data_IF_779993739694
#
_entry.id   IF_779993739694
#
_cell.length_a   1.000
_cell.length_b   1.000
_cell.length_c   1.000
_cell.angle_alpha   90.00
_cell.angle_beta   90.00
_cell.angle_gamma   90.00
#
_symmetry.space_group_name_H-M   'P 1'
#
loop_
_entity.id
_entity.type
_entity.pdbx_description
1 polymer ?
#
# COMPACT_ATOMS: atom_id res chain seq x y z
N UNK A 1 -1.31 -7.69 12.91
CA UNK A 1 -0.77 -7.16 11.63
C UNK A 1 0.45 -6.75 12.46
N UNK A 2 1.47 -6.89 11.50
CA UNK A 2 3.15 -6.99 11.75
C UNK A 2 3.61 -5.61 11.17
N UNK A 3 3.72 -4.79 12.09
CA UNK A 3 4.69 -3.07 11.85
C UNK A 3 6.22 -3.24 11.45
N UNK A 4 6.64 -2.77 10.33
CA UNK A 4 7.62 -2.60 10.16
C UNK A 4 8.25 -1.69 10.62
N UNK A 5 9.12 -1.94 11.84
CA UNK A 5 9.76 -1.24 12.67
C UNK A 5 11.30 -1.70 13.16
N UNK A 6 12.26 -0.48 13.79
CA UNK A 6 13.30 -1.22 14.91
C UNK A 6 14.57 -1.07 13.42
N UNK A 7 15.69 -1.54 13.77
CA UNK A 7 16.63 -1.72 13.65
C UNK A 7 17.55 -2.82 12.71
N UNK A 8 16.86 -3.89 12.97
CA UNK A 8 16.64 -4.95 12.20
C UNK A 8 17.64 -4.46 10.38
N UNK A 9 18.64 -4.57 9.61
CA UNK A 9 19.65 -4.03 8.55
C UNK A 9 18.45 -4.43 7.64
N UNK A 10 17.37 -5.71 7.39
CA UNK A 10 16.33 -5.60 6.48
C UNK A 10 15.28 -4.47 6.53
N UNK A 11 14.85 -4.46 7.75
CA UNK A 11 13.79 -3.17 8.42
C UNK A 11 14.63 -1.57 7.73
N UNK A 12 15.54 -1.86 8.25
CA UNK A 12 16.29 -0.31 8.29
C UNK A 12 16.88 0.01 6.58
N UNK A 13 16.85 -0.95 5.59
CA UNK A 13 17.10 -1.04 4.26
C UNK A 13 15.94 -0.57 3.23
N UNK A 14 14.70 -1.52 3.95
CA UNK A 14 13.44 -0.94 3.35
C UNK A 14 12.83 0.30 3.67
N UNK A 15 12.80 0.83 4.88
CA UNK A 15 12.62 1.88 5.09
C UNK A 15 13.87 3.25 4.46
N UNK A 16 14.37 2.97 4.78
CA UNK A 16 15.65 3.86 3.70
C UNK A 16 15.46 4.22 2.32
N UNK A 17 14.89 2.90 1.82
CA UNK A 17 14.60 2.94 0.01
C UNK A 17 12.71 3.49 0.20
N UNK A 18 12.27 3.70 0.85
CA UNK A 18 11.17 3.80 0.80
C UNK A 18 11.18 5.75 1.27
N UNK A 19 11.84 5.78 1.73
CA UNK A 19 12.30 7.45 2.36
C UNK A 19 12.98 8.08 1.03
N UNK A 20 13.96 7.31 0.05
CA UNK A 20 14.51 7.78 -0.59
C UNK A 20 13.53 7.80 -2.00
N UNK A 21 12.36 7.16 -2.03
CA UNK A 21 10.97 7.31 -2.93
C UNK A 21 10.32 8.53 -2.67
N UNK A 22 10.18 8.29 -1.21
CA UNK A 22 9.13 10.06 -0.66
C UNK A 22 10.22 10.97 -1.32
N UNK A 23 11.19 11.07 -0.90
CA UNK A 23 11.73 12.18 -1.42
C UNK A 23 11.97 12.56 -3.03
N UNK A 24 12.08 11.58 -3.72
CA UNK A 24 11.88 11.61 -5.49
C UNK A 24 10.40 12.41 -5.49
N UNK A 25 9.51 11.50 -5.02
CA UNK A 25 8.04 11.86 -5.44
C UNK A 25 7.60 13.35 -4.57
N UNK A 26 8.25 13.73 -3.52
CA UNK A 26 7.68 15.33 -2.93
C UNK A 26 8.53 15.69 -4.23
N UNK A 27 9.71 15.35 -4.79
CA UNK A 27 10.62 16.62 -5.82
C UNK A 27 9.96 16.88 -7.11
N UNK A 28 9.13 15.31 -7.55
CA UNK A 28 8.24 15.26 -8.82
C UNK A 28 6.93 15.81 -8.80
N UNK A 29 6.22 15.55 -7.98
CA UNK A 29 5.05 15.61 -7.57
C UNK A 29 4.64 16.63 -6.95
N UNK A 30 5.41 17.47 -5.85
CA UNK A 30 4.90 17.84 -4.55
C UNK A 30 3.88 17.86 -4.00
N UNK A 31 3.68 16.59 -3.52
CA UNK A 31 2.82 15.88 -2.89
C UNK A 31 2.95 16.13 -1.29
N UNK A 32 4.42 16.82 -0.72
CA UNK A 32 4.39 16.83 0.86
C UNK A 32 4.54 15.29 1.32
N UNK A 33 4.74 14.67 1.02
CA UNK A 33 4.70 13.47 1.91
C UNK A 33 5.97 13.55 3.28
N UNK A 34 5.12 13.23 4.54
CA UNK A 34 5.95 13.47 5.19
C UNK A 34 6.48 12.30 6.19
N UNK A 35 5.63 11.35 6.10
CA UNK A 35 5.80 9.68 7.08
C UNK A 35 5.64 8.59 6.06
N UNK A 36 5.68 7.92 5.97
CA UNK A 36 5.65 6.24 5.68
C UNK A 36 5.19 5.24 6.81
N UNK A 37 4.12 4.62 7.26
CA UNK A 37 4.21 3.51 7.50
C UNK A 37 3.75 2.37 6.72
N UNK A 38 4.56 1.00 7.14
CA UNK A 38 3.95 0.44 6.58
C UNK A 38 3.91 -1.40 7.48
N UNK A 39 3.28 -2.73 6.96
CA UNK A 39 3.31 -3.75 7.85
C UNK A 39 3.40 -4.78 6.86
N UNK A 40 3.92 -6.39 7.31
CA UNK A 40 3.26 -7.31 6.83
C UNK A 40 1.95 -7.31 6.53
N UNK A 41 1.75 -8.04 5.63
CA UNK A 41 0.18 -8.91 5.72
C UNK A 41 0.47 -10.71 5.13
N UNK A 42 -0.51 -11.34 5.62
CA UNK A 42 -0.97 -12.66 5.05
C UNK A 42 -2.05 -12.54 4.97
N UNK A 43 -2.20 -13.42 3.91
CA UNK A 43 -3.65 -14.28 3.96
C UNK A 43 -3.25 -15.31 3.41
N UNK A 44 -4.16 -16.29 4.67
CA UNK A 44 -4.29 -17.45 4.21
C UNK A 44 -5.05 -17.87 2.78
N UNK A 45 -5.25 -19.27 2.10
CA UNK A 45 -6.25 -19.58 1.15
C UNK A 45 -7.37 -19.29 1.52
N UNK A 46 -8.24 -18.58 0.43
CA UNK A 46 -9.39 -18.51 0.42
C UNK A 46 -9.52 -17.31 1.24
N UNK A 47 -8.73 -16.42 1.54
CA UNK A 47 -9.25 -15.01 2.49
C UNK A 47 -9.17 -14.14 1.37
N UNK A 48 -9.91 -12.93 1.46
CA UNK A 48 -9.66 -11.88 0.33
C UNK A 48 -10.29 -10.60 1.04
N UNK A 49 -10.17 -9.33 0.70
CA UNK A 49 -10.51 -8.14 1.15
C UNK A 49 -10.82 -7.87 0.48
N UNK A 50 -12.10 -7.22 0.95
CA UNK A 50 -13.28 -6.47 -0.26
C UNK A 50 -12.93 -5.57 -0.70
N UNK A 51 -14.35 -4.94 -1.29
CA UNK A 51 -13.88 -3.56 -2.23
C UNK A 51 -13.84 -2.39 -1.19
N UNK A 52 -12.83 -1.40 -1.01
CA UNK A 52 -12.51 -0.27 -0.36
C UNK A 52 -11.89 0.79 -0.56
N UNK A 53 -11.67 1.63 0.10
CA UNK A 53 -10.79 2.70 0.04
C UNK A 53 -9.64 2.71 0.94
N UNK A 54 -8.47 3.19 0.92
CA UNK A 54 -7.81 3.13 2.17
C UNK A 54 -7.57 4.39 3.11
N UNK A 55 -8.16 5.42 2.31
CA UNK A 55 -8.51 7.03 2.83
C UNK A 55 -10.11 7.22 2.46
N UNK A 56 -10.78 7.90 3.32
CA UNK A 56 -11.73 8.85 3.16
C UNK A 56 -11.68 10.19 2.81
N UNK A 57 -12.36 10.91 1.31
CA UNK A 57 -12.19 11.83 1.42
C UNK A 57 -11.98 12.93 2.61
N UNK A 58 -10.92 13.59 2.74
CA UNK A 58 -10.71 14.96 3.88
C UNK A 58 -10.35 14.53 5.12
N UNK A 59 -10.28 13.39 5.30
CA UNK A 59 -10.45 12.97 6.61
C UNK A 59 -8.86 12.06 6.82
N UNK A 60 -8.25 11.73 5.81
CA UNK A 60 -7.10 10.95 5.84
C UNK A 60 -5.95 12.03 5.77
N UNK A 61 -4.68 11.61 5.79
CA UNK A 61 -3.34 12.38 5.90
C UNK A 61 -2.65 11.23 5.09
N UNK A 62 -3.77 9.52 4.43
CA UNK A 62 -2.67 9.47 3.70
C UNK A 62 -3.31 9.78 2.18
N UNK A 63 -1.60 9.74 1.51
CA UNK A 63 -1.72 10.08 0.16
C UNK A 63 -1.78 9.36 -0.93
N UNK A 64 -0.67 8.39 -0.44
CA UNK A 64 -0.13 7.10 -1.46
C UNK A 64 -0.34 5.70 -0.67
N UNK A 65 -1.27 5.15 -1.18
CA UNK A 65 -1.24 3.43 -0.56
C UNK A 65 -0.09 2.91 -1.73
N UNK A 66 1.16 2.12 -0.93
CA UNK A 66 1.76 0.65 -1.39
C UNK A 66 1.00 -0.38 -0.97
N UNK A 67 1.73 -1.26 -2.16
CA UNK A 67 1.84 -2.85 -1.60
C UNK A 67 3.24 -3.29 -2.56
N UNK A 68 4.07 -4.25 -1.59
CA UNK A 68 4.87 -4.85 -2.21
C UNK A 68 4.76 -6.33 -2.26
N UNK A 69 4.99 -7.33 -2.86
CA UNK A 69 4.66 -8.59 -2.63
C UNK A 69 6.21 -9.44 -2.76
N UNK A 70 5.47 -10.36 -2.36
CA UNK A 70 6.52 -11.05 -1.56
C UNK A 70 6.52 -12.93 -2.25
N UNK A 71 5.83 -13.17 -3.30
CA UNK A 71 5.17 -14.87 -3.39
C UNK A 71 5.96 -14.58 -4.54
N UNK A 72 6.81 -15.93 -4.73
CA UNK A 72 7.70 -16.45 -5.58
C UNK A 72 6.91 -17.54 -6.04
N UNK A 73 6.97 -17.35 -7.68
CA UNK A 73 6.68 -18.57 -8.61
C UNK A 73 5.03 -18.50 -8.34
N UNK A 74 4.37 -17.71 -8.29
CA UNK A 74 2.98 -17.17 -8.75
C UNK A 74 2.41 -16.95 -9.88
N UNK A 75 1.33 -17.98 -10.21
CA UNK A 75 0.74 -18.28 -11.23
C UNK A 75 -0.80 -17.60 -11.18
N UNK A 76 -1.49 -17.81 -12.21
CA UNK A 76 -2.80 -16.64 -12.86
C UNK A 76 -3.86 -18.27 -11.99
N UNK A 77 -3.54 -19.37 -11.95
CA UNK A 77 -3.85 -20.50 -11.12
C UNK A 77 -4.26 -20.53 -9.72
N UNK A 78 -3.75 -19.84 -9.13
CA UNK A 78 -3.01 -19.05 -7.59
C UNK A 78 -4.21 -17.93 -7.27
N UNK A 79 -4.90 -17.21 -8.28
CA UNK A 79 -5.50 -16.03 -8.04
C UNK A 79 -4.84 -15.15 -6.91
N UNK A 80 -5.61 -14.43 -6.65
CA UNK A 80 -5.14 -13.72 -5.18
C UNK A 80 -4.44 -12.26 -5.86
N UNK A 81 -5.34 -11.63 -6.85
CA UNK A 81 -4.66 -10.32 -7.78
C UNK A 81 -5.25 -9.31 -6.62
N UNK A 82 -4.38 -7.85 -6.52
CA UNK A 82 -4.86 -7.18 -6.19
C UNK A 82 -5.92 -6.40 -7.69
N UNK A 83 -7.38 -6.12 -7.32
CA UNK A 83 -7.84 -5.35 -8.35
C UNK A 83 -8.05 -4.08 -8.73
N UNK A 84 -8.04 -2.58 -9.11
CA UNK A 84 -7.89 -1.53 -8.75
C UNK A 84 -8.57 -1.00 -9.71
N UNK A 85 -9.45 -0.08 -9.31
CA UNK A 85 -10.93 0.37 -9.98
C UNK A 85 -11.10 1.80 -10.47
N UNK A 86 -10.36 2.33 -11.70
CA UNK A 86 -10.07 3.68 -11.78
C UNK A 86 -11.90 4.41 -11.85
N UNK A 87 -11.40 5.43 -10.77
CA UNK A 87 -12.92 6.17 -10.61
C UNK A 87 -14.17 6.55 -12.12
N UNK A 88 -13.08 7.50 -13.09
CA UNK A 88 -14.11 7.72 -14.26
C UNK A 88 -14.15 6.65 -14.88
N UNK A 89 -13.78 5.65 -14.95
CA UNK A 89 -13.87 4.51 -15.63
C UNK A 89 -13.92 2.62 -14.92
N UNK A 90 -14.94 2.42 -14.18
CA UNK A 90 -14.82 1.16 -13.25
C UNK A 90 -14.72 0.06 -14.24
N UNK A 91 -15.34 0.14 -14.49
CA UNK A 91 -14.93 -1.51 -15.98
C UNK A 91 -13.61 -1.54 -16.65
N UNK A 92 -12.72 -0.39 -16.57
CA UNK A 92 -11.14 -1.12 -17.19
C UNK A 92 -9.97 -1.15 -16.30
N UNK A 93 -10.53 -1.87 -14.89
CA UNK A 93 -10.16 -2.70 -13.81
C UNK A 93 -8.70 -3.00 -14.03
N UNK A 94 -7.67 -2.52 -13.06
CA UNK A 94 -6.67 -3.70 -13.59
C UNK A 94 -6.23 -3.77 -12.33
N UNK A 95 -5.85 -5.43 -13.02
CA UNK A 95 -5.49 -6.81 -12.39
C UNK A 95 -4.30 -6.70 -11.94
N UNK A 96 -3.63 -6.67 -11.05
CA UNK A 96 -2.22 -6.78 -10.66
C UNK A 96 -1.87 -8.43 -9.71
N UNK A 97 -1.18 -9.08 -10.51
CA UNK A 97 -0.68 -10.54 -9.73
C UNK A 97 0.24 -10.33 -9.05
N UNK A 98 -0.01 -11.11 -7.34
CA UNK A 98 0.98 -10.84 -6.63
C UNK A 98 2.33 -11.26 -6.66
N UNK A 99 2.91 -11.04 -7.81
CA UNK A 99 4.39 -11.81 -7.67
C UNK A 99 5.50 -11.02 -6.91
N UNK A 100 6.44 -11.92 -6.68
CA UNK A 100 7.51 -11.59 -5.68
C UNK A 100 7.98 -10.15 -6.40
N UNK A 101 8.67 -8.84 -5.83
CA UNK A 101 9.31 -7.44 -6.69
C UNK A 101 8.37 -7.42 -7.45
N UNK A 102 7.60 -7.06 -7.59
CA UNK A 102 5.79 -6.24 -7.73
C UNK A 102 5.63 -5.30 -7.05
N UNK A 103 5.98 -3.98 -7.15
CA UNK A 103 5.23 -2.56 -6.21
C UNK A 103 4.50 -2.22 -7.38
N UNK A 104 2.99 -1.90 -6.42
CA UNK A 104 1.80 -0.94 -6.77
C UNK A 104 1.63 0.49 -5.91
N UNK A 105 1.72 0.80 -6.40
CA UNK A 105 1.31 2.43 -5.61
C UNK A 105 0.39 3.04 -6.85
N UNK A 106 -0.60 3.89 -5.71
CA UNK A 106 -2.00 5.03 -5.88
C UNK A 106 -2.05 5.52 -5.05
N UNK A 107 -3.07 6.41 -5.45
CA UNK A 107 -3.72 7.54 -4.67
C UNK A 107 -4.55 6.74 -3.73
N UNK A 108 -4.80 7.29 -2.37
CA UNK A 108 -5.22 6.16 -1.15
C UNK A 108 -6.60 7.05 -1.47
N UNK A 109 -7.28 8.25 -1.85
CA UNK A 109 -8.78 8.61 -1.63
C UNK A 109 -8.97 8.44 -2.85
N UNK A 110 -8.31 7.73 -4.11
CA UNK A 110 -9.07 7.89 -5.44
C UNK A 110 -9.02 7.02 -5.92
N UNK A 111 -8.46 5.26 -5.63
CA UNK A 111 -8.78 4.41 -6.39
C UNK A 111 -9.51 3.18 -5.18
N UNK A 112 -10.95 2.77 -5.44
CA UNK A 112 -11.27 1.89 -4.49
C UNK A 112 -10.54 0.35 -4.94
N UNK A 113 -10.06 -0.15 -4.36
CA UNK A 113 -9.48 -1.52 -4.58
C UNK A 113 -10.06 -2.81 -3.71
N UNK A 114 -9.96 -4.23 -4.15
CA UNK A 114 -9.54 -5.43 -3.65
C UNK A 114 -9.10 -6.35 -3.88
N UNK A 115 -8.62 -7.57 -2.81
CA UNK A 115 -7.76 -8.63 -3.09
C UNK A 115 -8.59 -9.65 -3.52
N UNK A 116 -8.80 -10.44 -4.23
CA UNK A 116 -9.50 -11.46 -4.96
C UNK A 116 -8.74 -12.74 -3.69
N UNK A 117 -9.45 -13.89 -3.75
CA UNK A 117 -9.29 -14.83 -2.70
C UNK A 117 -8.18 -15.75 -3.38
N UNK A 118 -7.26 -16.09 -2.51
CA UNK A 118 -5.94 -16.51 -3.05
C UNK A 118 -5.74 -18.51 -3.19
N UNK A 119 -5.46 -19.18 -3.55
CA UNK A 119 -5.83 -20.81 -3.53
C UNK A 119 -4.11 -21.17 -2.25
N UNK A 120 -3.38 -20.19 -2.18
CA UNK A 120 -2.22 -20.27 -1.36
C UNK A 120 -2.01 -18.94 -0.47
N UNK A 121 -1.02 -19.35 0.49
CA UNK A 121 -0.47 -18.21 1.15
C UNK A 121 -0.07 -17.38 0.37
N UNK A 122 -0.85 -15.91 0.38
CA UNK A 122 -0.31 -14.93 -0.10
C UNK A 122 0.38 -13.62 0.80
N UNK A 123 1.81 -13.05 0.76
CA UNK A 123 2.33 -12.32 1.39
C UNK A 123 2.40 -11.21 0.59
N UNK A 124 2.29 -9.95 1.37
CA UNK A 124 2.77 -8.75 1.19
C UNK A 124 3.27 -7.74 1.97
N UNK A 125 3.90 -6.40 1.31
CA UNK A 125 4.16 -5.47 2.48
C UNK A 125 3.03 -4.12 1.92
N UNK A 126 1.95 -4.21 2.86
CA UNK A 126 1.04 -2.91 2.67
C UNK A 126 1.72 -1.87 3.16
N UNK A 127 1.58 -0.59 3.35
CA UNK A 127 1.98 0.61 3.73
C UNK A 127 1.59 1.91 2.59
N UNK A 128 1.76 3.14 3.59
CA UNK A 128 1.01 4.25 3.34
C UNK A 128 1.98 5.69 3.62
N UNK A 129 2.39 6.47 2.35
CA UNK A 129 2.79 7.81 2.81
C UNK A 129 1.83 8.63 3.12
N UNK A 130 1.92 9.39 3.70
CA UNK A 130 1.18 10.08 4.69
C UNK A 130 1.77 11.49 4.67
N UNK A 131 1.00 12.71 4.53
CA UNK A 131 1.04 14.11 4.90
C UNK A 131 1.23 14.44 6.59
N UNK A 132 1.43 15.66 6.86
CA UNK A 132 1.45 16.16 8.26
C UNK A 132 0.43 17.38 8.27
N UNK A 133 -0.98 16.47 8.86
CA UNK A 133 -1.97 17.89 9.11
C UNK A 133 -2.19 18.10 10.19
N UNK A 134 -1.27 18.53 11.30
CA UNK A 134 -0.90 18.68 12.59
C UNK A 134 -1.07 19.91 12.43
N UNK A 135 -2.26 20.24 13.13
CA UNK A 135 -2.68 21.83 13.95
C UNK A 135 -2.23 22.02 14.92
N UNK A 136 -2.51 23.55 15.22
CA UNK A 136 -1.80 23.84 16.63
C UNK A 136 -3.50 22.68 18.29
N UNK A 137 -4.13 22.48 17.83
CA UNK A 137 -5.18 21.43 18.43
C UNK A 137 -4.84 19.68 18.49
N UNK A 138 -4.68 19.33 16.93
CA UNK A 138 -4.34 18.16 16.64
C UNK A 138 -3.02 17.58 16.10
N UNK A 139 -1.96 16.65 16.61
CA UNK A 139 -1.28 16.44 16.08
C UNK A 139 -1.55 15.38 15.21
N UNK A 140 -0.75 14.89 14.11
CA UNK A 140 -1.02 14.15 12.81
C UNK A 140 0.11 13.89 12.19
N UNK A 141 0.98 12.57 11.80
CA UNK A 141 0.50 11.62 12.64
C UNK A 141 0.52 11.37 14.60
N UNK A 142 0.15 10.39 15.03
CA UNK A 142 -0.28 10.30 16.36
C UNK A 142 1.36 9.80 16.52
N UNK A 143 1.83 10.03 17.59
CA UNK A 143 2.98 9.56 18.23
C UNK A 143 2.88 8.21 18.69
#
# INVERSE_FOLDING_TARGET
ICWIQGTAAVTTSWLNWMDCLKAYLNKRLFLGLFSYESHFAHYPPGSFYKRHMDAFQGESNRVLSTVFYLNSDWTQEDGGELVIYPPATPDEAVSVTPLAGTMVIFLSEEFPHEVLPARRNRFSIAGWFRVNNSTAQRVDPPR
#
